data_IF_771186473122
#
_entry.id   IF_771186473122
#
_cell.length_a   1.000
_cell.length_b   1.000
_cell.length_c   1.000
_cell.angle_alpha   90.00
_cell.angle_beta   90.00
_cell.angle_gamma   90.00
#
_symmetry.space_group_name_H-M   'P 1'
#
loop_
_entity.id
_entity.type
_entity.pdbx_description
1 polymer ?
#
# COMPACT_ATOMS: atom_id res chain seq x y z
N UNK A 1 6.78 45.73 23.84
CA UNK A 1 6.54 45.87 22.48
C UNK A 1 7.16 44.71 21.36
N UNK A 2 8.32 43.92 21.99
CA UNK A 2 8.22 42.82 21.14
C UNK A 2 7.49 41.78 20.93
N UNK A 3 7.39 41.51 22.80
CA UNK A 3 6.74 40.42 22.97
C UNK A 3 4.87 40.15 22.44
N UNK A 4 4.48 41.87 22.07
CA UNK A 4 2.96 42.10 21.60
C UNK A 4 3.15 41.73 20.10
N UNK A 5 4.12 42.47 19.83
CA UNK A 5 4.66 42.27 18.28
C UNK A 5 4.80 40.17 17.58
N UNK A 6 5.37 40.18 17.98
CA UNK A 6 5.92 38.49 18.07
C UNK A 6 4.94 37.54 18.30
N UNK A 7 3.84 37.86 19.23
CA UNK A 7 2.66 37.19 19.27
C UNK A 7 1.30 37.46 18.14
N UNK A 8 1.36 38.46 18.10
CA UNK A 8 0.40 39.36 16.76
C UNK A 8 0.91 38.35 15.06
N UNK A 9 2.88 38.89 15.02
CA UNK A 9 3.24 38.03 13.95
C UNK A 9 3.18 36.52 13.70
N UNK A 10 2.79 35.66 14.70
CA UNK A 10 2.90 34.29 14.79
C UNK A 10 1.66 33.90 14.86
N UNK A 11 0.50 34.58 15.32
CA UNK A 11 -0.71 34.40 15.67
C UNK A 11 -1.95 34.51 14.46
N UNK A 12 -1.42 35.68 13.95
CA UNK A 12 -2.08 36.35 12.63
C UNK A 12 -1.81 36.78 11.35
N UNK A 13 -0.27 36.52 10.96
CA UNK A 13 0.48 37.23 10.26
C UNK A 13 1.27 35.85 9.51
N UNK A 14 1.64 35.08 10.05
CA UNK A 14 2.67 33.79 9.55
C UNK A 14 1.82 33.02 8.47
N UNK A 15 0.76 32.76 9.40
CA UNK A 15 0.04 31.64 8.52
C UNK A 15 -0.77 32.56 6.81
N UNK A 16 -1.18 33.01 6.56
CA UNK A 16 -1.52 33.95 5.51
C UNK A 16 -0.03 34.29 5.18
N UNK A 17 0.64 34.59 5.22
CA UNK A 17 1.96 34.66 4.06
C UNK A 17 2.03 33.34 3.47
N UNK A 18 2.28 32.37 4.32
CA UNK A 18 2.85 31.15 3.72
C UNK A 18 1.25 30.28 2.83
N UNK A 19 0.14 30.80 3.11
CA UNK A 19 -0.81 30.24 2.33
C UNK A 19 -0.67 31.33 1.19
N UNK A 20 -0.10 32.67 0.93
CA UNK A 20 -0.07 33.28 -0.15
C UNK A 20 1.38 32.34 -1.12
N UNK A 21 2.59 32.92 -0.87
CA UNK A 21 3.84 31.93 -1.38
C UNK A 21 3.21 30.80 -1.24
N UNK A 22 2.58 29.93 -1.09
CA UNK A 22 2.09 28.38 -1.91
C UNK A 22 0.94 28.80 -2.97
N UNK A 23 0.22 29.36 -2.54
CA UNK A 23 -0.73 29.87 -3.78
C UNK A 23 0.28 29.84 -5.01
N UNK A 24 1.21 31.16 -4.57
CA UNK A 24 2.07 31.66 -5.95
C UNK A 24 2.70 29.91 -6.17
N UNK A 25 3.23 29.30 -5.64
CA UNK A 25 3.95 28.10 -5.78
C UNK A 25 2.79 27.28 -6.47
N UNK A 26 1.76 26.73 -6.62
CA UNK A 26 0.86 26.19 -7.34
C UNK A 26 0.61 26.58 -8.53
N UNK A 27 0.19 28.34 -8.79
CA UNK A 27 0.33 28.98 -10.16
C UNK A 27 1.62 28.89 -10.60
N UNK A 28 2.54 29.07 -10.37
CA UNK A 28 3.95 28.76 -10.77
C UNK A 28 3.73 27.13 -11.52
N UNK A 29 3.21 25.59 -10.96
CA UNK A 29 3.57 24.71 -11.04
C UNK A 29 2.50 24.54 -12.43
N UNK A 30 1.17 24.86 -11.86
CA UNK A 30 -0.01 24.81 -13.22
C UNK A 30 0.88 25.84 -14.53
N UNK A 31 1.21 26.78 -14.17
CA UNK A 31 1.74 27.39 -15.44
C UNK A 31 2.20 26.86 -16.45
N UNK A 32 3.64 26.29 -15.51
CA UNK A 32 4.37 25.64 -16.12
C UNK A 32 4.58 24.08 -17.02
N UNK A 33 3.23 23.28 -16.25
CA UNK A 33 2.87 21.93 -16.54
C UNK A 33 1.48 22.11 -17.62
N UNK A 34 1.20 23.55 -18.01
CA UNK A 34 0.24 23.60 -18.92
C UNK A 34 -0.79 22.89 -18.46
N UNK A 35 -1.56 22.81 -16.88
CA UNK A 35 -2.47 22.29 -16.11
C UNK A 35 -3.58 22.67 -16.98
N UNK A 36 -3.15 24.58 -17.43
CA UNK A 36 -4.49 24.89 -17.10
C UNK A 36 -4.56 25.99 -17.64
N UNK A 37 -6.21 26.73 -18.19
CA UNK A 37 -6.00 27.72 -18.19
C UNK A 37 -5.93 28.72 -17.13
N UNK A 38 -5.31 30.16 -16.96
CA UNK A 38 -5.24 30.59 -15.40
C UNK A 38 -6.43 30.92 -14.82
N UNK A 39 -7.64 31.24 -15.32
CA UNK A 39 -8.60 32.03 -14.86
C UNK A 39 -9.57 30.87 -14.46
N UNK A 40 -9.35 29.97 -14.92
CA UNK A 40 -10.57 28.66 -14.29
C UNK A 40 -9.76 27.85 -12.69
N UNK A 41 -8.63 27.94 -12.72
CA UNK A 41 -7.49 27.27 -11.91
C UNK A 41 -7.92 28.42 -10.71
N UNK A 42 -7.65 29.82 -11.00
CA UNK A 42 -7.75 30.92 -9.86
C UNK A 42 -8.87 30.56 -9.05
N UNK A 43 -10.06 30.77 -10.54
CA UNK A 43 -11.39 30.72 -9.56
C UNK A 43 -11.89 29.39 -8.50
N UNK A 44 -11.16 28.14 -9.59
CA UNK A 44 -11.16 27.19 -8.46
C UNK A 44 -10.70 27.06 -6.78
N UNK A 45 -9.60 27.60 -6.77
CA UNK A 45 -8.72 27.73 -6.00
C UNK A 45 -9.40 28.54 -4.72
N UNK A 46 -9.86 30.12 -5.24
CA UNK A 46 -10.05 30.56 -4.23
C UNK A 46 -12.10 30.15 -3.77
N UNK A 47 -13.04 29.63 -4.93
CA UNK A 47 -13.96 29.35 -4.20
C UNK A 47 -13.68 27.90 -3.13
N UNK A 48 -12.72 27.38 -3.69
CA UNK A 48 -12.28 25.93 -2.58
C UNK A 48 -11.84 26.55 -1.48
N UNK A 49 -10.75 27.81 -1.54
CA UNK A 49 -10.21 27.93 -0.15
C UNK A 49 -11.74 28.52 0.80
N UNK A 50 -12.39 29.34 0.37
CA UNK A 50 -13.69 30.27 1.13
C UNK A 50 -14.38 28.91 1.26
N UNK A 51 -14.61 27.85 0.94
CA UNK A 51 -15.44 26.73 1.73
C UNK A 51 -14.88 26.35 2.77
N UNK A 52 -13.26 25.94 2.49
CA UNK A 52 -12.34 25.58 3.09
C UNK A 52 -12.43 26.75 4.95
N UNK A 53 -12.65 27.56 4.75
CA UNK A 53 -12.82 28.46 5.79
C UNK A 53 -14.19 29.03 6.48
N UNK A 54 -14.97 28.94 5.66
CA UNK A 54 -16.30 29.38 6.39
C UNK A 54 -16.56 28.08 7.97
N UNK A 55 -16.59 27.15 7.73
CA UNK A 55 -16.44 26.85 9.09
C UNK A 55 -15.24 26.62 10.59
N UNK A 56 -14.52 27.72 9.99
CA UNK A 56 -13.73 28.75 11.51
C UNK A 56 -14.08 29.14 11.96
N UNK A 57 -15.58 29.89 11.63
CA UNK A 57 -16.67 31.36 12.10
C UNK A 57 -17.30 29.99 13.46
N UNK A 58 -17.14 29.02 13.47
CA UNK A 58 -17.28 28.21 14.71
C UNK A 58 -16.82 28.35 15.88
N UNK A 59 -15.34 29.28 16.18
CA UNK A 59 -14.43 29.84 16.89
C UNK A 59 -15.31 30.70 17.56
N UNK A 60 -16.60 31.47 17.12
CA UNK A 60 -17.58 31.99 17.92
C UNK A 60 -17.93 30.81 19.08
N UNK A 61 -18.59 30.06 19.55
CA UNK A 61 -18.40 29.15 20.04
C UNK A 61 -17.41 28.69 21.02
N UNK A 62 -16.32 29.44 21.40
CA UNK A 62 -15.61 29.11 22.28
C UNK A 62 -15.23 27.48 22.88
N UNK A 63 -14.82 27.60 24.44
CA UNK A 63 -15.01 26.24 24.95
C UNK A 63 -15.51 24.61 23.95
N UNK A 64 -17.20 25.06 23.33
CA UNK A 64 -18.00 24.17 22.65
C UNK A 64 -17.28 23.45 21.69
N UNK A 65 -16.08 23.98 21.27
CA UNK A 65 -15.46 23.48 20.04
C UNK A 65 -14.75 22.70 19.92
N UNK A 66 -13.68 22.43 21.40
CA UNK A 66 -13.34 20.71 21.52
C UNK A 66 -14.04 20.34 22.76
N UNK A 67 -14.76 19.01 22.11
CA UNK A 67 -14.22 17.90 21.47
C UNK A 67 -14.99 18.13 20.15
N UNK A 68 -16.19 18.42 20.24
CA UNK A 68 -18.06 18.27 19.38
C UNK A 68 -17.53 18.54 18.50
N UNK A 69 -17.43 19.98 17.63
CA UNK A 69 -17.46 20.63 16.72
C UNK A 69 -15.85 20.33 16.34
N UNK A 70 -14.97 20.27 16.67
CA UNK A 70 -13.25 19.75 15.80
C UNK A 70 -14.18 18.58 15.30
N UNK A 71 -15.00 17.68 16.22
CA UNK A 71 -15.32 15.87 15.53
C UNK A 71 -16.05 16.18 13.93
N UNK A 72 -16.77 16.70 14.49
CA UNK A 72 -18.12 17.14 13.28
C UNK A 72 -17.30 18.02 12.23
N UNK A 73 -16.37 18.75 12.47
CA UNK A 73 -15.78 19.56 11.52
C UNK A 73 -14.91 18.39 10.73
N UNK A 74 -13.93 17.48 11.53
CA UNK A 74 -13.40 16.06 10.48
C UNK A 74 -14.35 15.42 9.81
N UNK A 75 -15.49 15.38 9.91
CA UNK A 75 -16.53 14.31 9.24
C UNK A 75 -17.30 15.31 7.85
N UNK A 76 -17.26 16.85 8.29
CA UNK A 76 -17.30 17.94 7.36
C UNK A 76 -16.16 17.92 6.19
N UNK A 77 -15.13 17.90 6.29
CA UNK A 77 -13.56 18.16 6.16
C UNK A 77 -13.90 16.75 5.24
N UNK A 78 -14.09 15.30 5.63
CA UNK A 78 -13.56 14.15 4.67
C UNK A 78 -14.69 14.51 3.46
N UNK A 79 -16.33 14.74 3.92
CA UNK A 79 -17.24 15.50 3.18
C UNK A 79 -16.80 16.03 1.88
N UNK A 80 -16.10 16.94 2.47
CA UNK A 80 -15.75 17.86 1.49
C UNK A 80 -14.28 17.53 0.67
N UNK A 81 -13.90 16.42 0.74
CA UNK A 81 -12.76 15.59 0.55
C UNK A 81 -13.07 14.80 -0.88
N UNK A 82 -14.40 14.20 -0.62
CA UNK A 82 -15.04 13.39 -1.81
C UNK A 82 -15.59 14.60 -2.42
N UNK A 83 -16.39 15.83 -2.53
CA UNK A 83 -16.71 16.64 -3.44
C UNK A 83 -15.76 17.37 -4.35
N UNK A 84 -14.46 17.84 -3.54
CA UNK A 84 -13.48 18.13 -3.98
C UNK A 84 -13.03 17.17 -5.30
N UNK A 85 -13.14 16.43 -5.40
CA UNK A 85 -12.87 15.25 -5.25
C UNK A 85 -13.17 14.95 -7.35
N UNK A 86 -14.99 15.28 -6.97
CA UNK A 86 -15.68 15.03 -8.08
C UNK A 86 -15.62 16.31 -8.96
N UNK A 87 -15.17 17.54 -8.18
CA UNK A 87 -14.67 18.90 -8.86
C UNK A 87 -13.92 18.96 -9.33
N UNK A 88 -13.12 18.56 -9.29
CA UNK A 88 -12.00 18.68 -10.14
C UNK A 88 -11.90 17.47 -11.23
N UNK A 89 -12.73 16.50 -11.01
CA UNK A 89 -12.71 15.89 -12.24
C UNK A 89 -14.27 16.48 -13.40
N UNK A 90 -14.50 17.10 -12.98
CA UNK A 90 -15.85 18.26 -13.79
C UNK A 90 -14.90 19.00 -13.90
N UNK A 91 -14.49 20.02 -13.33
CA UNK A 91 -14.41 21.44 -13.34
C UNK A 91 -12.90 21.48 -14.24
N UNK A 92 -11.87 20.60 -13.56
CA UNK A 92 -10.37 20.76 -13.72
C UNK A 92 -9.92 19.29 -14.83
N UNK A 93 -10.86 18.90 -15.98
CA UNK A 93 -10.55 17.89 -16.67
C UNK A 93 -9.06 17.50 -17.15
N UNK A 94 -8.29 18.13 -16.89
CA UNK A 94 -6.86 18.28 -17.51
C UNK A 94 -5.81 17.62 -16.19
N UNK A 95 -6.43 17.58 -14.96
CA UNK A 95 -5.96 16.82 -13.90
C UNK A 95 -6.38 15.08 -14.32
N UNK A 96 -6.90 14.57 -14.79
CA UNK A 96 -7.35 13.48 -14.84
C UNK A 96 -6.45 12.48 -15.98
N UNK A 97 -5.74 13.79 -17.26
CA UNK A 97 -4.79 12.80 -18.04
C UNK A 97 -3.10 12.83 -16.83
N UNK A 98 -3.30 13.45 -15.59
CA UNK A 98 -2.29 14.27 -15.30
C UNK A 98 -1.80 12.76 -14.35
N UNK A 99 -0.90 12.76 -13.86
CA UNK A 99 -0.47 11.72 -12.79
C UNK A 99 -0.52 11.93 -11.48
N UNK A 100 -1.05 10.89 -10.51
CA UNK A 100 -1.74 11.09 -9.42
C UNK A 100 -1.25 12.00 -8.45
N UNK A 101 0.52 12.47 -8.56
CA UNK A 101 1.38 13.23 -8.04
C UNK A 101 0.74 14.76 -7.87
N UNK A 102 0.47 15.07 -9.49
CA UNK A 102 -0.42 16.68 -9.40
C UNK A 102 -1.53 16.87 -8.59
N UNK A 103 -2.61 15.82 -8.50
CA UNK A 103 -3.39 15.68 -7.66
C UNK A 103 -3.56 16.04 -6.27
N UNK A 104 -2.53 14.74 -5.30
CA UNK A 104 -2.64 14.95 -4.70
C UNK A 104 -1.59 16.24 -3.73
N UNK A 105 -0.51 16.74 -4.66
CA UNK A 105 0.51 17.82 -4.18
C UNK A 105 -0.49 19.00 -4.26
N UNK A 106 -1.52 18.95 -5.54
CA UNK A 106 -2.75 20.21 -5.35
C UNK A 106 -3.51 20.34 -4.05
N UNK A 107 -4.39 19.10 -3.79
CA UNK A 107 -4.99 18.99 -2.64
C UNK A 107 -4.18 18.97 -1.43
N UNK A 108 -3.23 18.73 -1.46
CA UNK A 108 -2.34 19.02 0.24
C UNK A 108 -2.02 20.52 -0.01
N UNK A 109 -1.61 21.66 -0.33
CA UNK A 109 -1.51 22.98 -0.98
C UNK A 109 -2.85 23.53 -0.64
N UNK A 110 -4.61 23.08 -1.00
CA UNK A 110 -5.28 23.58 -0.53
C UNK A 110 -5.80 23.25 0.77
N UNK A 111 -5.72 22.51 1.59
CA UNK A 111 -5.66 22.11 3.01
C UNK A 111 -4.82 22.55 3.49
N UNK A 112 -3.35 23.08 3.30
CA UNK A 112 -2.34 23.75 3.81
C UNK A 112 -2.66 25.16 4.13
N UNK A 113 -3.05 25.83 2.74
CA UNK A 113 -3.69 27.14 2.46
C UNK A 113 -5.11 27.24 3.52
N UNK A 114 -6.15 26.30 3.29
CA UNK A 114 -7.02 26.23 4.37
C UNK A 114 -6.94 26.41 5.44
N UNK A 115 -6.26 25.19 5.89
CA UNK A 115 -5.87 25.41 7.31
C UNK A 115 -4.96 26.92 7.92
N UNK A 116 -4.44 27.24 7.26
CA UNK A 116 -3.50 28.68 7.20
C UNK A 116 -5.12 29.83 7.52
N UNK A 117 -5.54 29.77 6.40
CA UNK A 117 -6.67 30.91 6.83
C UNK A 117 -7.73 30.66 7.35
N UNK A 118 -7.91 29.34 7.90
CA UNK A 118 -9.06 29.06 9.00
C UNK A 118 -8.51 28.99 10.21
N UNK A 119 -7.43 29.28 10.89
CA UNK A 119 -6.50 29.62 11.57
C UNK A 119 -6.80 31.27 11.61
N UNK A 120 -6.47 32.12 10.77
CA UNK A 120 -6.66 32.92 10.87
C UNK A 120 -8.22 33.69 11.31
N UNK A 121 -9.17 32.98 10.89
CA UNK A 121 -10.65 33.50 11.11
C UNK A 121 -10.62 33.00 12.18
N UNK A 122 -10.40 31.74 12.83
CA UNK A 122 -10.91 31.27 13.40
C UNK A 122 -9.91 32.00 15.52
N UNK A 123 -8.74 32.35 15.22
CA UNK A 123 -8.43 33.27 16.49
C UNK A 123 -9.05 34.55 15.86
N UNK A 124 -9.38 35.11 15.08
CA UNK A 124 -10.51 36.26 15.42
C UNK A 124 -11.88 36.42 15.73
N UNK A 125 -12.32 34.94 15.79
CA UNK A 125 -13.41 34.30 16.23
C UNK A 125 -13.67 34.16 17.92
N UNK A 126 -12.20 33.85 17.93
CA UNK A 126 -12.19 32.88 19.37
C UNK A 126 -11.30 33.75 20.28
N UNK A 127 -11.71 34.05 21.59
CA UNK A 127 -10.71 34.18 22.29
C UNK A 127 -9.42 33.38 23.09
N UNK A 128 -9.68 32.45 22.94
CA UNK A 128 -8.99 31.09 22.99
C UNK A 128 -7.69 31.06 22.29
N UNK A 129 -7.60 31.83 21.13
CA UNK A 129 -6.93 31.61 20.17
C UNK A 129 -5.92 30.66 20.31
N UNK A 130 -6.46 29.43 20.13
CA UNK A 130 -5.54 28.18 19.43
C UNK A 130 -5.72 27.26 18.03
N UNK A 131 -6.23 29.00 17.19
CA UNK A 131 -6.64 28.47 15.98
C UNK A 131 -5.83 27.32 14.71
N UNK A 132 -4.55 27.24 15.39
CA UNK A 132 -3.41 26.67 14.80
C UNK A 132 -4.36 24.90 14.98
N UNK A 133 -4.50 24.69 16.30
CA UNK A 133 -4.95 23.72 16.58
C UNK A 133 -5.83 23.17 16.27
N UNK A 134 -6.95 24.07 15.94
CA UNK A 134 -8.40 23.82 15.64
C UNK A 134 -8.27 23.81 13.87
N UNK A 135 -7.36 24.53 13.37
CA UNK A 135 -7.09 23.96 11.85
C UNK A 135 -6.64 22.54 11.06
N UNK A 136 -6.52 21.79 12.50
CA UNK A 136 -5.59 20.17 12.11
C UNK A 136 -7.06 19.49 11.70
N UNK A 137 -8.42 20.50 12.15
CA UNK A 137 -9.74 19.47 11.62
C UNK A 137 -9.90 19.55 10.62
N UNK A 138 -8.96 20.24 9.48
CA UNK A 138 -9.27 20.53 7.86
C UNK A 138 -8.30 18.93 7.46
N UNK A 139 -7.55 18.41 8.07
CA UNK A 139 -6.72 17.74 7.94
C UNK A 139 -7.21 16.34 7.14
N UNK A 140 -8.11 15.30 7.74
CA UNK A 140 -9.56 14.78 7.09
C UNK A 140 -10.06 14.75 5.23
N UNK A 141 -9.64 16.46 4.91
CA UNK A 141 -9.56 16.70 3.13
C UNK A 141 -8.72 15.77 2.40
N UNK A 142 -7.46 15.45 2.80
CA UNK A 142 -6.85 14.83 2.10
C UNK A 142 -7.23 13.69 2.16
N UNK A 143 -7.94 12.56 3.20
CA UNK A 143 -7.77 11.46 3.28
C UNK A 143 -8.58 10.88 2.10
N UNK A 144 -9.56 11.08 1.16
CA UNK A 144 -10.64 10.77 0.28
C UNK A 144 -9.56 10.56 -0.74
N UNK A 145 -8.31 11.68 -1.52
CA UNK A 145 -7.75 11.43 -2.32
C UNK A 145 -6.62 10.15 -2.24
N UNK A 146 -6.26 9.90 -1.24
CA UNK A 146 -5.48 8.94 -0.49
C UNK A 146 -5.94 7.70 -1.15
N UNK A 147 -6.92 7.40 -0.11
CA UNK A 147 -8.17 6.60 -0.53
C UNK A 147 -8.54 6.32 -1.73
N UNK A 148 -8.85 7.13 -2.16
CA UNK A 148 -9.29 6.84 -4.02
C UNK A 148 -7.89 5.94 -4.74
N UNK A 149 -6.74 6.53 -4.28
CA UNK A 149 -5.88 5.68 -5.13
C UNK A 149 -5.39 4.89 -4.83
N UNK A 150 -5.47 4.55 -3.15
CA UNK A 150 -5.15 3.42 -3.09
C UNK A 150 -6.25 1.93 -3.16
N UNK A 151 -7.26 2.47 -3.43
CA UNK A 151 -8.43 1.86 -4.02
C UNK A 151 -8.62 1.41 -4.92
N UNK A 152 -7.92 2.08 -6.00
CA UNK A 152 -7.77 1.88 -7.24
C UNK A 152 -6.83 1.23 -7.58
N UNK A 153 -5.82 1.33 -7.16
CA UNK A 153 -4.19 0.47 -7.22
C UNK A 153 -4.64 -0.75 -6.51
N UNK A 154 -5.39 -1.31 -5.15
CA UNK A 154 -5.28 -2.77 -5.17
C UNK A 154 -6.52 -3.29 -5.84
N UNK A 155 -7.62 -2.58 -6.27
CA UNK A 155 -8.05 -2.97 -7.87
C UNK A 155 -7.66 -4.00 -9.13
N UNK A 156 -6.27 -2.94 -9.16
CA UNK A 156 -5.17 -3.00 -10.46
C UNK A 156 -4.69 -4.13 -10.20
N UNK A 157 -4.22 -4.45 -8.37
CA UNK A 157 -3.55 -5.88 -8.52
C UNK A 157 -4.02 -7.17 -9.74
N UNK A 158 -3.24 -7.58 -10.34
CA UNK A 158 -4.01 -8.85 -11.07
C UNK A 158 -3.72 -9.86 -10.12
N UNK A 159 -4.86 -10.87 -9.99
CA UNK A 159 -4.87 -12.17 -9.34
C UNK A 159 -3.07 -12.92 -9.68
N UNK A 160 -3.10 -13.35 -8.98
CA UNK A 160 -2.05 -14.13 -8.70
C UNK A 160 -2.15 -16.01 -9.76
N UNK A 161 -1.99 -15.46 -10.91
CA UNK A 161 -2.32 -17.28 -11.38
C UNK A 161 -0.97 -17.72 -10.94
N UNK A 162 -1.20 -19.40 -9.94
CA UNK A 162 0.32 -20.34 -9.22
C UNK A 162 0.34 -20.90 -10.91
N UNK A 163 1.00 -21.38 -10.94
CA UNK A 163 1.80 -22.83 -11.96
C UNK A 163 1.40 -23.97 -10.23
N UNK A 164 0.31 -24.68 -11.30
CA UNK A 164 -0.22 -25.85 -10.08
C UNK A 164 1.12 -26.49 -11.02
N UNK A 165 2.40 -27.41 -9.88
CA UNK A 165 3.30 -28.33 -9.97
C UNK A 165 2.50 -29.71 -9.64
N UNK A 166 3.04 -30.95 -10.27
CA UNK A 166 2.39 -32.45 -9.87
C UNK A 166 3.63 -33.11 -9.69
N UNK A 167 3.92 -33.86 -8.96
CA UNK A 167 4.80 -34.96 -9.22
C UNK A 167 4.77 -36.06 -10.26
N UNK A 168 5.91 -36.38 -10.77
CA UNK A 168 5.70 -36.96 -12.19
C UNK A 168 6.89 -38.07 -11.73
N UNK A 169 6.81 -39.41 -11.93
CA UNK A 169 8.07 -40.64 -12.02
C UNK A 169 8.69 -40.56 -13.33
N UNK A 170 7.87 -39.97 -13.98
CA UNK A 170 8.74 -39.78 -15.31
C UNK A 170 9.46 -39.19 -15.68
N UNK A 171 9.39 -37.86 -14.58
CA UNK A 171 10.43 -36.52 -14.81
C UNK A 171 11.88 -36.82 -15.10
N UNK A 172 12.37 -36.77 -15.72
CA UNK A 172 13.76 -36.43 -15.92
C UNK A 172 14.45 -35.50 -14.82
N UNK A 173 15.15 -36.57 -13.61
CA UNK A 173 15.95 -35.11 -12.92
C UNK A 173 17.43 -34.79 -13.60
N UNK A 174 17.31 -34.07 -13.71
CA UNK A 174 18.85 -33.76 -13.79
C UNK A 174 19.63 -34.52 -12.79
N UNK A 175 21.10 -34.69 -12.83
CA UNK A 175 22.27 -34.68 -12.20
C UNK A 175 22.57 -33.92 -12.20
N UNK A 176 22.14 -33.43 -10.25
CA UNK A 176 23.22 -32.65 -10.12
C UNK A 176 24.15 -33.11 -9.11
N UNK A 177 24.97 -34.29 -9.33
CA UNK A 177 26.40 -34.54 -8.68
C UNK A 177 27.40 -33.96 -8.41
N UNK A 178 27.42 -33.26 -9.44
CA UNK A 178 28.53 -32.66 -9.86
C UNK A 178 28.97 -30.91 -9.44
N UNK A 179 27.79 -30.50 -8.68
CA UNK A 179 27.34 -29.44 -7.91
C UNK A 179 28.70 -29.23 -6.53
N UNK A 180 29.41 -28.04 -6.10
CA UNK A 180 30.44 -27.82 -5.60
C UNK A 180 29.23 -27.90 -4.21
N UNK A 181 30.25 -28.65 -2.69
CA UNK A 181 29.49 -28.51 -1.49
C UNK A 181 29.18 -27.12 -0.75
N UNK A 182 30.28 -26.31 -1.70
CA UNK A 182 30.73 -24.47 -1.39
C UNK A 182 29.39 -23.79 -1.63
N UNK A 183 28.70 -24.28 -2.60
CA UNK A 183 27.87 -23.76 -2.96
C UNK A 183 25.98 -23.94 -2.80
N UNK A 184 26.18 -24.81 -1.33
CA UNK A 184 24.75 -25.26 -1.20
C UNK A 184 24.35 -24.51 -0.08
N UNK A 185 22.94 -23.88 -0.42
CA UNK A 185 21.86 -22.85 0.59
C UNK A 185 21.09 -24.22 1.35
N UNK A 186 21.10 -23.85 2.86
CA UNK A 186 20.23 -24.87 3.31
C UNK A 186 18.47 -23.59 3.02
N UNK A 187 17.44 -24.66 2.78
CA UNK A 187 16.62 -24.15 2.64
C UNK A 187 15.54 -24.84 3.45
N UNK A 188 14.80 -24.14 4.32
CA UNK A 188 13.41 -25.06 5.21
C UNK A 188 11.79 -25.13 4.06
N UNK A 189 11.54 -26.34 4.10
CA UNK A 189 9.93 -26.18 3.67
C UNK A 189 9.45 -26.87 4.45
N UNK A 190 7.94 -26.57 4.33
CA UNK A 190 7.26 -26.62 5.42
C UNK A 190 5.86 -27.00 4.58
N UNK A 191 5.18 -28.80 4.78
CA UNK A 191 4.15 -29.33 4.02
C UNK A 191 3.51 -30.38 5.20
N UNK A 192 2.62 -30.44 4.48
CA UNK A 192 1.87 -31.62 5.24
C UNK A 192 1.92 -33.11 4.98
N UNK A 193 2.53 -34.34 5.39
CA UNK A 193 2.59 -35.40 5.60
C UNK A 193 1.73 -35.85 4.26
N UNK A 194 0.16 -36.05 4.96
CA UNK A 194 -1.20 -36.85 5.04
C UNK A 194 -2.13 -36.12 4.52
N UNK A 195 -2.92 -36.27 4.24
CA UNK A 195 -4.35 -35.08 4.46
C UNK A 195 -5.02 -35.44 5.68
N UNK A 196 -5.09 -34.46 6.44
CA UNK A 196 -6.03 -34.28 8.01
C UNK A 196 -5.15 -34.38 8.92
N UNK A 197 -3.48 -34.29 8.97
CA UNK A 197 -2.79 -33.87 9.37
C UNK A 197 -2.75 -32.73 10.14
N UNK A 198 -2.64 -32.25 11.56
CA UNK A 198 -3.25 -31.28 12.30
C UNK A 198 -1.57 -29.84 12.50
N UNK A 199 -0.32 -30.79 12.33
CA UNK A 199 0.45 -30.25 11.95
C UNK A 199 1.33 -30.32 11.08
N UNK A 200 2.20 -29.18 10.55
CA UNK A 200 2.85 -29.17 9.69
C UNK A 200 4.20 -29.60 9.82
N UNK A 201 4.84 -30.84 8.61
CA UNK A 201 6.13 -31.07 8.93
C UNK A 201 7.01 -29.92 8.22
N UNK A 202 8.12 -29.99 8.78
CA UNK A 202 9.31 -28.67 8.38
C UNK A 202 10.53 -30.16 8.38
N UNK A 203 11.08 -29.99 6.45
CA UNK A 203 12.12 -30.33 6.10
C UNK A 203 12.94 -29.22 5.85
N UNK A 204 14.46 -29.70 6.73
CA UNK A 204 15.63 -28.66 6.14
C UNK A 204 16.27 -29.54 5.48
N UNK A 205 16.68 -28.76 3.85
CA UNK A 205 17.28 -29.52 2.74
C UNK A 205 18.00 -28.64 2.26
N UNK A 206 19.31 -29.49 1.49
CA UNK A 206 20.07 -28.24 0.98
C UNK A 206 20.16 -27.86 -0.43
N UNK A 207 20.46 -26.85 -1.14
CA UNK A 207 19.65 -26.80 -2.15
C UNK A 207 21.33 -25.73 -3.04
N UNK A 208 21.45 -25.32 -4.18
CA UNK A 208 22.18 -25.19 -5.04
C UNK A 208 21.11 -23.88 -5.62
N UNK A 209 21.53 -22.65 -5.79
CA UNK A 209 21.03 -21.46 -6.65
C UNK A 209 20.92 -21.97 -7.90
N UNK A 210 21.33 -22.68 -8.48
CA UNK A 210 21.07 -22.89 -9.85
C UNK A 210 20.27 -24.31 -10.79
N UNK A 211 20.11 -25.36 -9.08
CA UNK A 211 18.88 -26.14 -9.27
C UNK A 211 17.49 -25.55 -9.94
N UNK A 212 16.89 -26.40 -10.61
CA UNK A 212 15.06 -25.95 -10.99
C UNK A 212 14.73 -26.54 -9.62
N UNK A 213 13.57 -25.54 -9.24
CA UNK A 213 12.98 -25.47 -7.82
C UNK A 213 12.21 -27.03 -8.31
N UNK A 214 11.52 -27.50 -9.30
CA UNK A 214 10.61 -28.07 -8.80
C UNK A 214 11.51 -29.94 -8.98
N UNK A 215 12.53 -30.05 -9.82
CA UNK A 215 13.12 -31.03 -9.89
C UNK A 215 13.61 -31.37 -8.46
N UNK A 216 14.19 -30.22 -7.68
CA UNK A 216 14.58 -30.55 -6.41
C UNK A 216 14.03 -30.28 -5.53
N UNK A 217 12.55 -30.31 -5.81
CA UNK A 217 11.31 -30.48 -4.32
C UNK A 217 11.17 -32.18 -5.13
N UNK A 218 10.69 -32.49 -5.89
CA UNK A 218 10.68 -34.11 -6.60
C UNK A 218 11.89 -34.79 -5.95
N UNK A 219 13.47 -34.37 -5.47
CA UNK A 219 14.12 -35.02 -5.28
C UNK A 219 14.09 -35.35 -3.29
N UNK A 220 13.92 -33.94 -3.01
CA UNK A 220 13.05 -34.14 -1.55
C UNK A 220 12.25 -34.99 -1.30
N UNK A 221 11.07 -35.62 -1.83
CA UNK A 221 10.36 -36.11 -1.56
C UNK A 221 11.12 -37.50 -1.50
N UNK A 222 11.45 -38.00 -2.90
CA UNK A 222 11.73 -39.03 -2.95
C UNK A 222 12.97 -39.37 -2.06
N UNK A 223 13.67 -38.56 -1.99
CA UNK A 223 14.60 -39.05 -0.92
C UNK A 223 14.44 -39.01 0.51
N UNK A 224 13.58 -38.17 1.34
CA UNK A 224 12.96 -38.61 2.09
C UNK A 224 12.47 -39.53 2.42
N UNK A 225 11.35 -40.63 1.31
CA UNK A 225 10.47 -41.57 1.09
C UNK A 225 11.21 -42.72 1.42
N UNK A 226 12.25 -42.87 0.69
CA UNK A 226 13.79 -43.76 0.68
C UNK A 226 14.72 -43.83 1.82
N UNK A 227 14.45 -42.48 2.53
CA UNK A 227 15.19 -42.34 3.89
C UNK A 227 14.46 -42.95 4.98
N UNK A 228 13.04 -42.51 4.66
CA UNK A 228 11.98 -42.94 6.06
C UNK A 228 10.76 -43.22 5.18
N UNK A 229 10.69 -44.88 4.80
CA UNK A 229 9.40 -45.69 4.51
C UNK A 229 8.53 -45.55 5.64
N UNK A 230 8.56 -45.46 6.07
CA UNK A 230 7.44 -45.63 7.33
C UNK A 230 6.57 -44.35 8.12
N UNK A 231 7.13 -43.51 7.04
CA UNK A 231 6.35 -41.76 7.15
C UNK A 231 7.09 -41.01 5.85
N UNK A 232 6.50 -41.45 4.88
CA UNK A 232 6.76 -40.62 3.57
C UNK A 232 5.13 -39.69 3.92
N UNK A 233 5.59 -38.82 2.27
CA UNK A 233 5.01 -37.77 2.07
C UNK A 233 4.03 -38.34 1.10
N UNK A 234 2.70 -38.29 0.85
CA UNK A 234 1.91 -38.58 0.53
C UNK A 234 1.68 -37.46 -0.89
N UNK A 235 2.14 -37.75 -1.74
CA UNK A 235 2.45 -36.94 -3.20
C UNK A 235 1.21 -37.73 -4.61
N UNK A 236 -0.23 -38.68 -4.54
CA UNK A 236 -0.79 -38.79 -4.67
C UNK A 236 -2.00 -39.82 -4.01
N UNK A 237 -2.86 -39.43 -4.45
CA UNK A 237 -4.20 -39.85 -4.08
C UNK A 237 -4.50 -41.59 -5.13
N UNK A 238 -5.19 -42.56 -4.73
CA UNK A 238 -5.28 -43.77 -5.87
C UNK A 238 -4.99 -42.96 -7.38
N UNK A 239 -4.09 -43.30 -7.61
CA UNK A 239 -3.24 -42.63 -9.00
C UNK A 239 -3.07 -41.40 -9.59
N UNK A 240 -4.07 -40.32 -8.97
CA UNK A 240 -3.88 -38.93 -9.62
C UNK A 240 -3.09 -38.77 -8.32
N UNK A 241 -1.98 -37.63 -9.54
CA UNK A 241 -1.03 -36.93 -8.85
C UNK A 241 -1.40 -35.48 -7.49
N UNK A 242 -1.27 -35.26 -6.51
CA UNK A 242 -1.81 -33.89 -5.80
C UNK A 242 -0.87 -32.71 -6.80
N UNK A 243 -1.74 -31.39 -7.04
CA UNK A 243 -1.02 -30.27 -7.48
C UNK A 243 -0.33 -30.07 -6.13
N UNK A 244 0.64 -29.28 -6.12
CA UNK A 244 1.43 -27.96 -5.17
C UNK A 244 1.87 -26.72 -6.09
N UNK A 245 1.45 -25.96 -5.08
CA UNK A 245 1.88 -24.27 -5.13
C UNK A 245 2.88 -24.24 -3.81
N UNK A 246 4.40 -23.09 -4.33
CA UNK A 246 5.05 -23.00 -3.64
C UNK A 246 5.14 -21.52 -3.38
N UNK A 247 5.07 -20.77 -1.94
CA UNK A 247 5.39 -19.31 -1.72
C UNK A 247 6.62 -19.32 -0.07
N UNK A 248 6.98 -18.55 -0.33
CA UNK A 248 8.13 -18.16 0.93
C UNK A 248 6.87 -17.78 2.17
N UNK A 249 7.33 -18.23 2.79
CA UNK A 249 6.34 -17.50 4.27
C UNK A 249 6.55 -16.48 4.44
N UNK A 250 5.41 -15.68 4.97
CA UNK A 250 5.57 -14.44 4.65
C UNK A 250 6.33 -14.16 6.56
N UNK A 251 6.96 -12.66 6.77
CA UNK A 251 7.53 -12.45 7.47
C UNK A 251 6.86 -10.88 8.15
N UNK A 252 7.18 -10.38 9.12
CA UNK A 252 6.91 -8.74 9.48
C UNK A 252 7.70 -8.14 8.11
N UNK A 253 8.80 -8.32 7.92
CA UNK A 253 9.79 -7.58 6.58
C UNK A 253 9.68 -8.51 5.29
N UNK A 254 9.20 -9.22 5.32
CA UNK A 254 9.41 -10.19 3.66
C UNK A 254 7.60 -10.49 3.47
N UNK A 255 7.29 -9.80 2.38
CA UNK A 255 5.73 -10.73 2.16
C UNK A 255 5.54 -12.21 1.39
N UNK A 256 4.77 -13.07 1.32
CA UNK A 256 4.39 -14.10 0.58
C UNK A 256 4.65 -13.93 -0.50
N UNK A 257 5.74 -14.58 -1.41
CA UNK A 257 6.37 -14.58 -2.66
C UNK A 257 6.06 -15.72 -3.15
N UNK A 258 4.82 -16.15 -4.48
CA UNK A 258 5.17 -17.25 -5.10
C UNK A 258 6.51 -17.76 -5.80
N UNK A 259 6.59 -18.60 -5.71
CA UNK A 259 7.93 -19.68 -6.06
C UNK A 259 7.88 -20.59 -7.51
N UNK A 260 7.80 -19.91 -8.64
CA UNK A 260 7.84 -20.88 -10.04
C UNK A 260 8.65 -21.76 -10.21
N UNK A 261 7.34 -23.24 -9.93
CA UNK A 261 8.72 -24.20 -9.80
C UNK A 261 9.24 -25.05 -11.30
N UNK A 262 9.33 -24.09 -12.33
CA UNK A 262 10.05 -23.98 -13.22
C UNK A 262 11.41 -23.71 -13.37
N UNK A 263 11.22 -22.72 -12.61
CA UNK A 263 13.20 -21.65 -12.69
C UNK A 263 14.00 -21.96 -11.54
N UNK A 264 14.89 -21.32 -11.34
CA UNK A 264 15.67 -22.02 -10.70
C UNK A 264 15.76 -21.00 -9.37
N UNK A 265 16.64 -21.35 -8.19
CA UNK A 265 16.38 -20.89 -6.84
C UNK A 265 16.63 -19.39 -7.14
N UNK A 266 17.57 -18.97 -7.85
CA UNK A 266 18.29 -17.79 -8.06
C UNK A 266 16.95 -16.68 -9.10
N UNK A 267 16.68 -17.66 -9.89
CA UNK A 267 15.71 -16.82 -10.94
C UNK A 267 14.23 -16.36 -9.93
N UNK A 268 14.29 -17.70 -8.59
CA UNK A 268 12.77 -17.46 -8.11
C UNK A 268 13.23 -16.23 -6.74
N UNK A 269 14.55 -15.72 -7.04
CA UNK A 269 15.39 -14.87 -5.65
C UNK A 269 15.38 -15.53 -4.30
N UNK A 270 15.36 -16.83 -4.16
CA UNK A 270 15.08 -17.80 -2.87
C UNK A 270 16.54 -17.23 -2.58
N UNK A 271 16.96 -17.02 -1.48
CA UNK A 271 18.21 -17.41 -0.40
C UNK A 271 17.96 -17.99 0.72
N UNK A 272 19.76 -18.64 1.16
CA UNK A 272 19.61 -19.41 2.60
C UNK A 272 18.72 -19.16 3.54
N UNK A 273 18.31 -19.53 4.45
CA UNK A 273 17.17 -19.73 5.57
C UNK A 273 15.93 -19.19 5.07
N UNK A 274 15.31 -19.38 3.75
CA UNK A 274 14.11 -19.22 3.89
C UNK A 274 13.53 -20.15 4.02
N UNK A 275 11.93 -20.15 4.66
CA UNK A 275 11.00 -20.97 4.79
C UNK A 275 10.21 -21.14 3.50
N UNK A 276 9.84 -21.93 3.17
CA UNK A 276 9.08 -22.65 1.66
C UNK A 276 8.02 -23.56 2.29
N UNK A 277 6.68 -23.07 1.86
CA UNK A 277 5.37 -23.25 2.40
C UNK A 277 4.96 -23.74 1.11
N UNK A 278 4.92 -25.38 0.66
CA UNK A 278 4.30 -26.39 -0.05
C UNK A 278 2.69 -26.55 0.45
N UNK A 279 1.57 -26.45 -0.32
CA UNK A 279 0.60 -26.07 0.10
C UNK A 279 0.13 -27.11 -1.06
N UNK A 280 -0.63 -27.98 -0.83
CA UNK A 280 -1.43 -29.03 -1.38
C UNK A 280 -2.82 -28.51 -2.31
N UNK A 281 -2.66 -28.73 -3.62
CA UNK A 281 -4.04 -28.07 -4.37
C UNK A 281 -4.81 -29.31 -4.65
N UNK A 282 -6.13 -29.32 -4.69
CA UNK A 282 -6.86 -30.21 -5.42
C UNK A 282 -7.39 -29.43 -6.69
N UNK A 283 -6.95 -30.40 -7.58
CA UNK A 283 -7.50 -29.17 -9.12
C UNK A 283 -8.81 -29.55 -8.93
N UNK A 284 -9.89 -28.60 -8.97
CA UNK A 284 -11.29 -28.17 -9.44
C UNK A 284 -11.58 -28.77 -10.75
N UNK A 285 -12.12 -29.73 -11.10
CA UNK A 285 -12.43 -30.06 -12.56
C UNK A 285 -13.16 -28.47 -12.93
N UNK A 286 -12.63 -27.86 -13.50
CA UNK A 286 -13.59 -26.59 -14.14
C UNK A 286 -14.17 -27.40 -15.48
N UNK A 287 -15.32 -28.23 -15.24
CA UNK A 287 -16.41 -28.30 -16.23
C UNK A 287 -16.57 -27.08 -16.75
N UNK A 288 -16.33 -27.19 -18.53
CA UNK A 288 -15.99 -26.36 -19.08
C UNK A 288 -17.63 -26.46 -19.79
#
# INVERSE_FOLDING_TARGET
MENIFGRFLTSYLLFPIIAFLLGGVVFLIAKKNKLMGNRKLITYVLVTILILILPALTGFLQQYFIPYIYIALQLLYLLLGYYHLKAIDLFLPDFMQKPFKYEIIFTVVLCIMGMAFFSLVFNLCSELQYGWWASTSVVPFIFISLFRKTYRTYLDIPLEIYKIWEYSDDRNVADYSSIDASELILVNIELFKQIGDPIPFHLSVQASDTMIFGNWFQRCIKDHSRKYPMSRIHYNDNEIPYGWIFYTKPSFFMPRKYIDPDLSFTDNKIKGGYTIIAKRVRKEKVFS
#
